data_IF_585771231209
#
_entry.id   IF_585771231209
#
_cell.length_a   1.000
_cell.length_b   1.000
_cell.length_c   1.000
_cell.angle_alpha   90.00
_cell.angle_beta   90.00
_cell.angle_gamma   90.00
#
_symmetry.space_group_name_H-M   'P 1'
#
loop_
_entity.id
_entity.type
_entity.pdbx_description
1 polymer ?
#
# COMPACT_ATOMS: atom_id res chain seq x y z
N UNK A 1 23.64 -62.04 -42.78
CA UNK A 1 22.58 -60.90 -42.01
C UNK A 1 22.71 -61.39 -40.47
N UNK A 2 23.81 -60.47 -40.40
CA UNK A 2 24.10 -60.41 -38.83
C UNK A 2 25.33 -58.82 -38.81
N UNK A 3 24.74 -57.92 -39.68
CA UNK A 3 25.59 -56.29 -39.78
C UNK A 3 25.19 -55.19 -39.65
N UNK A 4 24.01 -55.68 -39.74
CA UNK A 4 22.69 -54.21 -39.44
C UNK A 4 21.92 -53.89 -38.47
N UNK A 5 22.39 -54.74 -37.50
CA UNK A 5 21.32 -54.45 -36.10
C UNK A 5 22.33 -53.14 -35.35
N UNK A 6 23.62 -53.87 -35.17
CA UNK A 6 24.68 -53.47 -33.76
C UNK A 6 24.69 -51.99 -34.55
N UNK A 7 24.84 -51.33 -35.30
CA UNK A 7 24.71 -49.56 -36.00
C UNK A 7 23.64 -49.21 -35.61
N UNK A 8 22.28 -49.89 -35.57
CA UNK A 8 20.82 -48.87 -34.69
C UNK A 8 21.26 -48.75 -33.66
N UNK A 9 21.73 -50.03 -32.93
CA UNK A 9 21.79 -49.71 -31.46
C UNK A 9 22.43 -48.06 -30.91
N UNK A 10 23.47 -48.41 -31.58
CA UNK A 10 24.53 -47.06 -31.27
C UNK A 10 24.10 -45.62 -32.10
N UNK A 11 22.99 -45.68 -33.06
CA UNK A 11 22.26 -44.49 -32.92
C UNK A 11 21.38 -44.01 -32.12
N UNK A 12 20.69 -44.92 -32.13
CA UNK A 12 20.06 -45.07 -30.79
C UNK A 12 20.32 -44.12 -29.38
N UNK A 13 21.41 -45.03 -29.51
CA UNK A 13 22.05 -44.04 -27.75
C UNK A 13 22.99 -42.86 -27.92
N UNK A 14 22.91 -42.47 -29.35
CA UNK A 14 23.25 -41.19 -29.52
C UNK A 14 22.52 -40.31 -29.34
N UNK A 15 21.29 -40.63 -29.36
CA UNK A 15 19.58 -39.00 -29.22
C UNK A 15 19.09 -39.33 -27.89
N UNK A 16 19.92 -40.17 -26.91
CA UNK A 16 18.97 -39.80 -25.43
C UNK A 16 20.37 -38.89 -24.68
N UNK A 17 19.85 -38.01 -24.03
CA UNK A 17 20.31 -37.51 -23.19
C UNK A 17 20.95 -35.50 -24.09
N UNK A 18 20.74 -35.05 -24.95
CA UNK A 18 20.71 -33.80 -24.71
C UNK A 18 19.46 -33.13 -23.85
N UNK A 19 19.64 -33.69 -22.51
CA UNK A 19 18.48 -32.66 -21.50
C UNK A 19 19.34 -31.31 -21.93
N UNK A 20 18.49 -30.20 -21.61
CA UNK A 20 19.58 -29.28 -21.41
C UNK A 20 19.66 -29.05 -20.03
N UNK A 21 21.06 -28.58 -20.11
CA UNK A 21 21.93 -28.57 -18.86
C UNK A 21 21.14 -27.67 -18.12
N UNK A 22 20.54 -27.38 -16.99
CA UNK A 22 19.84 -26.96 -16.28
C UNK A 22 20.70 -26.76 -14.99
N UNK A 23 21.75 -25.52 -15.20
CA UNK A 23 22.50 -25.32 -14.40
C UNK A 23 21.73 -24.66 -13.08
N UNK A 24 21.61 -24.62 -11.76
CA UNK A 24 20.94 -24.20 -10.55
C UNK A 24 22.68 -23.27 -10.60
N UNK A 25 22.69 -22.24 -10.04
CA UNK A 25 22.97 -20.60 -9.81
C UNK A 25 22.83 -20.49 -8.44
N UNK A 26 23.46 -20.33 -7.49
CA UNK A 26 23.90 -19.01 -6.09
C UNK A 26 23.02 -17.41 -7.18
N UNK A 27 21.95 -17.15 -6.61
CA UNK A 27 21.61 -16.05 -7.08
C UNK A 27 21.73 -14.70 -6.22
N UNK A 28 21.84 -13.53 -6.92
CA UNK A 28 21.55 -12.50 -6.04
C UNK A 28 20.62 -11.70 -6.04
N UNK A 29 19.62 -12.47 -6.65
CA UNK A 29 18.53 -12.02 -6.83
C UNK A 29 17.76 -12.75 -4.88
N UNK A 30 17.56 -11.15 -4.98
CA UNK A 30 16.23 -11.21 -3.14
C UNK A 30 14.91 -10.91 -3.06
N UNK A 31 14.34 -11.22 -2.46
CA UNK A 31 13.20 -10.32 -2.05
C UNK A 31 13.08 -8.84 -0.79
N UNK A 32 12.97 -8.23 -1.91
CA UNK A 32 13.08 -6.54 -1.30
C UNK A 32 12.33 -6.38 0.26
N UNK A 33 13.20 -6.10 1.04
CA UNK A 33 12.26 -5.16 2.40
C UNK A 33 11.19 -4.91 2.16
N UNK A 34 10.67 -3.63 0.64
CA UNK A 34 9.42 -3.64 0.90
C UNK A 34 8.91 -3.85 -0.27
N UNK A 35 7.60 -3.48 -0.68
CA UNK A 35 7.11 -3.54 -1.94
C UNK A 35 8.32 -2.43 -2.96
N UNK A 36 8.37 -2.33 -3.88
CA UNK A 36 8.95 -2.17 -5.03
C UNK A 36 10.36 -2.00 -4.23
N UNK A 37 10.87 -2.43 -3.88
CA UNK A 37 12.03 -2.10 -2.93
C UNK A 37 12.27 -0.97 -1.63
N UNK A 38 11.21 0.03 -1.54
CA UNK A 38 10.82 1.16 -0.69
C UNK A 38 12.00 1.06 0.27
N UNK A 39 12.18 2.42 0.47
CA UNK A 39 12.95 2.50 2.33
C UNK A 39 12.22 2.21 3.66
N UNK A 40 10.93 2.36 3.26
CA UNK A 40 9.51 2.02 4.56
C UNK A 40 8.60 2.02 4.07
N UNK A 41 7.73 1.60 4.99
CA UNK A 41 6.15 1.70 4.91
C UNK A 41 5.21 2.83 5.34
N UNK A 42 5.04 3.51 5.12
CA UNK A 42 4.73 4.75 5.81
C UNK A 42 2.97 4.78 5.30
N UNK A 43 2.22 5.30 5.99
CA UNK A 43 0.63 5.00 5.57
C UNK A 43 -0.58 5.86 6.73
N UNK A 44 -1.08 6.53 6.53
CA UNK A 44 -2.18 7.34 6.64
C UNK A 44 -3.19 6.63 7.20
N UNK A 45 -3.70 5.82 8.37
CA UNK A 45 -5.08 5.54 8.72
C UNK A 45 -5.92 5.81 9.67
N UNK A 46 -7.33 6.00 9.56
CA UNK A 46 -8.50 6.43 9.52
C UNK A 46 -9.63 5.34 10.38
N UNK A 47 -10.72 5.97 10.58
CA UNK A 47 -11.99 4.92 10.85
C UNK A 47 -12.91 6.18 9.48
N UNK A 48 -13.68 5.07 9.32
CA UNK A 48 -14.73 5.89 8.53
C UNK A 48 -14.56 7.05 7.24
N UNK A 49 -15.03 6.88 6.12
CA UNK A 49 -15.03 7.68 5.01
C UNK A 49 -16.69 8.05 5.20
N UNK A 50 -16.76 9.42 5.29
CA UNK A 50 -17.69 10.07 5.17
C UNK A 50 -17.71 10.90 4.20
N UNK A 51 -18.90 10.36 3.08
CA UNK A 51 -19.20 11.36 2.19
C UNK A 51 -19.51 12.63 2.72
N UNK A 52 -19.79 13.71 2.12
CA UNK A 52 -20.63 15.10 2.29
C UNK A 52 -21.78 15.13 2.62
N UNK A 53 -22.58 14.13 1.47
CA UNK A 53 -24.03 13.90 1.86
C UNK A 53 -24.27 12.97 3.02
N UNK A 54 -23.62 12.54 3.98
CA UNK A 54 -23.89 11.70 4.86
C UNK A 54 -24.59 12.41 5.69
N UNK A 55 -25.65 11.76 6.74
CA UNK A 55 -26.60 12.05 7.70
C UNK A 55 -26.00 12.56 8.27
N UNK A 56 -24.92 11.86 8.87
CA UNK A 56 -23.81 12.32 10.28
C UNK A 56 -23.36 13.61 10.06
N UNK A 57 -22.52 14.15 9.00
CA UNK A 57 -21.90 15.10 8.61
C UNK A 57 -22.59 16.32 7.81
N UNK A 58 -23.80 16.05 7.32
CA UNK A 58 -23.24 16.60 6.35
C UNK A 58 -23.72 18.27 6.67
N UNK A 59 -24.32 18.08 7.77
CA UNK A 59 -25.01 20.12 8.04
C UNK A 59 -24.11 20.41 9.39
N UNK A 60 -22.63 19.69 8.69
CA UNK A 60 -21.20 20.47 9.46
C UNK A 60 -20.07 20.41 8.64
N UNK A 61 -19.35 21.13 9.15
CA UNK A 61 -17.84 21.08 8.67
C UNK A 61 -16.76 19.92 8.47
N UNK A 62 -17.62 18.50 9.04
CA UNK A 62 -17.14 17.29 8.99
C UNK A 62 -17.34 17.09 7.90
N UNK A 63 -17.86 17.36 6.85
CA UNK A 63 -18.51 17.06 5.37
C UNK A 63 -17.45 17.29 4.69
N UNK A 64 -16.47 18.04 5.12
CA UNK A 64 -15.20 17.68 4.22
C UNK A 64 -14.04 17.03 4.74
N UNK A 65 -13.77 16.80 5.59
CA UNK A 65 -12.89 15.58 6.41
C UNK A 65 -12.62 14.67 5.52
N UNK A 66 -13.05 13.32 4.83
CA UNK A 66 -12.80 12.81 4.09
C UNK A 66 -12.12 13.09 2.49
N UNK A 67 -13.17 14.11 2.26
CA UNK A 67 -12.17 15.13 0.90
C UNK A 67 -11.09 15.81 1.31
N UNK A 68 -10.69 16.64 2.46
CA UNK A 68 -9.78 16.94 3.02
C UNK A 68 -8.49 15.98 3.12
N UNK A 69 -8.27 14.83 3.45
CA UNK A 69 -7.73 13.79 3.36
C UNK A 69 -7.32 12.98 2.35
N UNK A 70 -8.21 12.87 1.38
CA UNK A 70 -7.74 12.62 0.37
C UNK A 70 -6.68 13.37 -0.70
N UNK A 71 -7.10 14.62 -0.08
CA UNK A 71 -6.89 15.67 -0.50
C UNK A 71 -4.88 15.58 -0.31
N UNK A 72 -4.82 15.71 1.35
CA UNK A 72 -3.83 15.82 1.81
C UNK A 72 -3.30 14.54 1.19
N UNK A 73 -3.46 13.44 0.95
CA UNK A 73 -3.07 12.16 0.45
C UNK A 73 -2.17 12.38 -0.89
N UNK A 74 -2.70 13.06 -1.87
CA UNK A 74 -1.95 13.79 -2.98
C UNK A 74 -1.51 14.49 -2.71
N UNK A 75 -1.66 15.58 -1.47
CA UNK A 75 -0.54 16.83 -1.85
C UNK A 75 0.92 16.27 -1.13
N UNK A 76 0.65 15.40 0.07
CA UNK A 76 2.03 14.70 0.71
C UNK A 76 2.37 13.53 -0.04
N UNK A 77 1.89 12.73 -1.19
CA UNK A 77 1.98 11.49 -1.52
C UNK A 77 2.13 10.28 -0.51
N UNK A 78 1.41 10.77 0.71
CA UNK A 78 1.35 9.36 1.59
C UNK A 78 -0.29 8.92 1.21
N UNK A 79 -0.08 7.29 1.08
CA UNK A 79 -1.39 6.57 1.21
C UNK A 79 -2.28 6.55 2.66
N UNK A 80 -3.16 6.78 2.08
CA UNK A 80 -4.51 6.77 3.15
C UNK A 80 -5.54 5.50 3.03
N UNK A 81 -5.47 5.09 4.31
CA UNK A 81 -6.56 3.89 4.44
C UNK A 81 -7.47 3.90 5.24
N UNK A 82 -8.76 2.92 5.38
CA UNK A 82 -10.18 3.56 6.18
C UNK A 82 -10.55 2.44 6.76
N UNK A 83 -11.04 2.40 7.97
CA UNK A 83 -11.62 1.17 8.56
C UNK A 83 -12.73 1.50 8.25
N UNK A 84 -13.67 0.14 7.99
CA UNK A 84 -14.82 0.98 7.65
C UNK A 84 -15.94 -0.47 8.54
N UNK A 85 -17.23 0.42 8.68
CA UNK A 85 -18.24 -0.93 8.61
C UNK A 85 -19.28 -1.37 7.97
N UNK A 86 -19.48 -1.00 6.94
CA UNK A 86 -20.15 -0.39 6.11
C UNK A 86 -19.77 0.40 4.73
N UNK A 87 -20.58 -0.27 3.21
CA UNK A 87 -20.16 0.97 2.14
C UNK A 87 -20.95 2.08 2.43
N UNK A 88 -20.78 3.52 2.47
CA UNK A 88 -21.33 4.35 2.19
C UNK A 88 -21.49 5.41 1.07
N UNK A 89 -21.99 4.34 -0.35
CA UNK A 89 -22.00 4.73 -1.24
C UNK A 89 -21.01 4.67 -2.20
N UNK A 90 -21.41 5.48 -3.65
CA UNK A 90 -20.49 5.55 -4.74
C UNK A 90 -19.34 6.36 -4.78
N UNK A 91 -19.46 7.35 -3.98
CA UNK A 91 -17.82 8.80 -3.38
C UNK A 91 -17.26 7.32 -2.92
N UNK A 92 -17.14 6.44 -2.32
CA UNK A 92 -16.19 5.70 -1.37
C UNK A 92 -15.66 5.11 -2.24
N UNK A 93 -16.26 3.92 -2.92
CA UNK A 93 -16.02 2.81 -4.03
C UNK A 93 -15.11 3.71 -5.16
N UNK A 94 -15.22 4.94 -5.73
CA UNK A 94 -14.51 5.72 -6.75
C UNK A 94 -13.48 6.28 -5.88
N UNK A 95 -13.19 6.58 -4.61
CA UNK A 95 -12.19 6.56 -3.69
C UNK A 95 -11.11 5.59 -3.75
N UNK A 96 -11.62 4.10 -3.56
CA UNK A 96 -11.16 2.72 -3.34
C UNK A 96 -10.48 2.60 -4.51
N UNK A 97 -11.05 3.15 -5.99
CA UNK A 97 -10.99 2.79 -7.60
C UNK A 97 -10.02 3.55 -8.10
N UNK A 98 -9.42 4.83 -7.46
CA UNK A 98 -8.54 5.68 -7.41
C UNK A 98 -6.96 5.10 -7.04
N UNK A 99 -6.74 4.46 -6.38
CA UNK A 99 -6.05 3.30 -5.85
C UNK A 99 -4.67 4.94 -5.29
N UNK A 100 -5.41 5.49 -4.17
CA UNK A 100 -4.60 6.34 -3.49
C UNK A 100 -4.98 5.96 -2.43
N UNK A 101 -6.35 4.57 -1.93
CA UNK A 101 -6.46 4.74 -0.74
C UNK A 101 -6.72 3.28 -0.63
N UNK A 102 -6.68 2.63 0.72
CA UNK A 102 -7.53 1.04 0.66
C UNK A 102 -8.97 1.22 2.04
N UNK A 103 -9.19 0.11 2.05
CA UNK A 103 -10.09 -0.08 3.11
C UNK A 103 -10.09 -2.00 3.65
N UNK A 104 -10.49 -1.41 5.40
CA UNK A 104 -10.68 -2.35 5.75
C UNK A 104 -11.94 -2.68 6.85
N UNK A 105 -11.92 -3.69 8.26
CA UNK A 105 -13.22 -3.68 8.60
C UNK A 105 -12.53 -2.32 10.09
N UNK A 106 -13.72 -1.71 10.32
CA UNK A 106 -13.77 -1.53 11.50
C UNK A 106 -14.97 -2.50 12.68
N UNK A 107 -14.21 -2.91 13.67
CA UNK A 107 -15.00 -3.90 14.13
C UNK A 107 -15.77 -3.27 15.13
N UNK A 108 -17.26 -2.82 15.59
CA UNK A 108 -17.76 -2.14 16.65
C UNK A 108 -17.55 -3.18 17.91
N UNK A 109 -16.76 -3.50 18.41
CA UNK A 109 -16.47 -4.31 19.71
C UNK A 109 -16.77 -3.64 21.02
N UNK A 110 -16.82 -2.15 20.96
CA UNK A 110 -17.35 -1.14 22.07
C UNK A 110 -18.91 -1.51 22.31
N UNK A 111 -19.76 -1.70 21.26
CA UNK A 111 -21.17 -1.73 21.33
C UNK A 111 -21.45 -3.11 20.84
N UNK A 112 -21.26 -3.84 20.28
CA UNK A 112 -21.43 -5.15 20.20
C UNK A 112 -20.74 -6.11 20.48
N UNK A 113 -21.27 -7.61 21.22
CA UNK A 113 -20.12 -8.97 20.79
C UNK A 113 -19.34 -9.50 20.27
N UNK A 114 -18.34 -9.48 19.87
CA UNK A 114 -18.30 -10.25 18.68
C UNK A 114 -18.82 -11.66 18.54
N UNK A 115 -19.03 -11.64 17.20
CA UNK A 115 -19.78 -12.26 16.93
C UNK A 115 -18.79 -12.73 14.79
N UNK A 116 -18.47 -14.05 14.22
CA UNK A 116 -17.73 -14.41 13.52
C UNK A 116 -18.67 -13.98 11.95
N UNK A 117 -20.02 -14.24 12.08
CA UNK A 117 -20.90 -13.84 11.09
C UNK A 117 -20.77 -12.76 10.68
N UNK A 118 -20.92 -11.49 11.93
CA UNK A 118 -21.27 -10.57 11.28
C UNK A 118 -19.73 -9.88 10.92
N UNK A 119 -18.56 -10.04 11.37
CA UNK A 119 -17.29 -9.89 11.26
C UNK A 119 -17.15 -10.14 9.31
N UNK A 120 -17.91 -11.24 8.93
CA UNK A 120 -17.78 -11.97 7.67
C UNK A 120 -18.42 -11.01 6.64
N UNK A 121 -19.98 -10.36 7.33
CA UNK A 121 -20.81 -9.91 6.50
C UNK A 121 -20.20 -8.38 6.00
N UNK A 122 -19.35 -7.46 7.14
CA UNK A 122 -18.79 -6.74 6.75
C UNK A 122 -17.25 -6.19 5.62
N UNK A 123 -16.77 -7.53 6.01
CA UNK A 123 -15.74 -8.37 4.80
C UNK A 123 -16.54 -8.29 3.16
N UNK A 124 -17.33 -9.04 3.78
CA UNK A 124 -18.05 -9.24 2.21
C UNK A 124 -18.44 -8.14 1.64
N UNK A 125 -19.32 -7.17 2.07
CA UNK A 125 -19.61 -5.57 1.98
C UNK A 125 -18.49 -5.20 1.39
N UNK A 126 -17.92 -4.62 2.14
CA UNK A 126 -16.18 -4.07 1.58
C UNK A 126 -15.60 -4.58 0.72
N UNK A 127 -15.49 -5.50 0.99
CA UNK A 127 -14.61 -6.84 -0.36
C UNK A 127 -15.20 -6.64 -1.77
N UNK A 128 -16.61 -6.27 -1.91
CA UNK A 128 -17.24 -5.99 -3.19
C UNK A 128 -16.95 -4.88 -3.81
N UNK A 129 -16.94 -4.15 -2.88
CA UNK A 129 -16.71 -2.43 -3.41
C UNK A 129 -14.99 -2.07 -3.74
N UNK A 130 -13.88 -2.66 -2.88
CA UNK A 130 -12.82 -2.64 -2.94
C UNK A 130 -11.75 -3.55 -4.13
N UNK A 131 -12.74 -5.02 -4.44
CA UNK A 131 -12.34 -5.58 -5.32
C UNK A 131 -11.09 -6.80 -4.45
N UNK A 132 -10.81 -6.33 -3.77
CA UNK A 132 -10.41 -7.50 -2.81
C UNK A 132 -11.08 -8.13 -1.17
N UNK A 133 -10.71 -9.39 -0.48
CA UNK A 133 -10.95 -9.80 0.97
C UNK A 133 -10.61 -9.02 1.76
N UNK A 134 -11.01 -7.65 3.07
CA UNK A 134 -10.10 -7.10 3.78
C UNK A 134 -9.27 -8.32 4.45
N UNK A 135 -8.10 -8.00 4.80
CA UNK A 135 -7.27 -8.76 5.50
C UNK A 135 -7.04 -8.34 7.07
N UNK A 136 -7.19 -7.36 7.21
CA UNK A 136 -7.60 -6.21 8.08
C UNK A 136 -8.51 -5.89 8.88
N UNK A 137 -7.95 -5.48 10.42
CA UNK A 137 -9.58 -4.90 11.27
C UNK A 137 -8.94 -3.81 11.87
N UNK A 138 -9.87 -2.90 12.65
CA UNK A 138 -9.58 -1.46 13.55
C UNK A 138 -10.60 -2.53 14.43
N UNK A 139 -10.10 -3.01 15.92
CA UNK A 139 -10.43 -2.77 17.09
C UNK A 139 -10.89 -1.50 17.41
N UNK A 140 -12.45 -1.18 17.62
CA UNK A 140 -13.50 -0.71 18.15
C UNK A 140 -13.09 -0.41 19.21
N UNK A 141 -12.99 0.68 20.12
CA UNK A 141 -12.45 1.27 21.34
C UNK A 141 -11.39 0.69 22.13
N UNK A 142 -10.55 -0.71 21.44
CA UNK A 142 -9.52 -1.04 21.59
C UNK A 142 -9.85 -2.44 22.51
N UNK A 143 -10.65 -2.72 22.67
CA UNK A 143 -11.56 -4.28 22.68
C UNK A 143 -10.71 -5.49 22.41
N UNK A 144 -9.67 -6.51 23.08
CA UNK A 144 -8.85 -7.21 22.41
C UNK A 144 -8.96 -8.46 23.29
N UNK A 145 -10.71 -8.98 23.68
CA UNK A 145 -10.71 -10.35 24.20
C UNK A 145 -11.50 -11.00 23.49
N UNK A 146 -11.53 -10.76 22.11
CA UNK A 146 -12.10 -11.62 20.82
C UNK A 146 -11.14 -11.72 20.13
N UNK A 147 -9.92 -11.42 20.56
CA UNK A 147 -8.64 -11.57 19.02
C UNK A 147 -8.50 -13.56 19.07
N UNK A 148 -8.65 -13.98 19.81
CA UNK A 148 -8.14 -15.72 19.87
C UNK A 148 -9.59 -15.78 19.26
N UNK A 149 -10.75 -15.54 18.72
CA UNK A 149 -11.45 -15.97 18.68
C UNK A 149 -11.28 -15.15 17.03
N UNK A 150 -10.72 -14.56 16.43
CA UNK A 150 -10.32 -14.12 15.05
C UNK A 150 -10.17 -14.90 14.10
N UNK A 151 -10.78 -15.20 13.19
CA UNK A 151 -10.91 -15.73 11.84
C UNK A 151 -9.09 -15.19 11.14
N UNK A 152 -8.43 -17.21 10.51
CA UNK A 152 -6.91 -17.14 9.86
C UNK A 152 -6.92 -15.85 8.79
N UNK A 153 -8.23 -15.51 8.08
CA UNK A 153 -7.87 -14.60 7.19
C UNK A 153 -7.77 -13.05 7.80
N UNK A 154 -8.01 -13.07 8.85
CA UNK A 154 -7.43 -11.66 9.71
C UNK A 154 -5.80 -12.17 10.20
N UNK A 155 -5.33 -11.20 8.89
CA UNK A 155 -3.93 -11.44 8.98
C UNK A 155 -3.17 -10.33 10.01
N UNK A 156 -3.73 -8.85 10.31
CA UNK A 156 -2.96 -8.06 11.10
C UNK A 156 -4.66 -6.91 11.71
N UNK A 157 -4.16 -6.33 12.45
CA UNK A 157 -5.12 -5.67 12.94
C UNK A 157 -4.44 -4.05 13.65
N UNK A 158 -5.44 -3.13 13.76
CA UNK A 158 -4.75 -2.05 14.69
C UNK A 158 -6.19 -1.60 15.83
N UNK A 159 -5.37 -1.63 17.04
CA UNK A 159 -6.25 -0.69 17.82
C UNK A 159 -6.99 0.94 17.68
N UNK A 160 -8.03 1.14 18.11
CA UNK A 160 -8.20 2.88 18.07
C UNK A 160 -7.50 3.78 19.51
N UNK A 161 -7.12 2.57 19.99
CA UNK A 161 -6.51 3.10 21.53
C UNK A 161 -5.00 4.16 21.21
N UNK A 162 -4.80 5.03 22.41
CA UNK A 162 -3.46 5.87 22.21
C UNK A 162 -2.47 4.90 22.67
N UNK A 163 -1.40 5.49 22.30
CA UNK A 163 0.09 4.37 23.27
C UNK A 163 -0.23 5.43 24.18
N UNK A 164 0.04 5.03 25.37
CA UNK A 164 0.33 6.91 26.28
C UNK A 164 1.17 7.44 26.15
N UNK A 165 1.51 8.35 26.40
CA UNK A 165 2.33 9.74 26.42
C UNK A 165 3.40 9.01 27.90
N UNK A 166 4.61 9.07 27.44
CA UNK A 166 5.66 8.39 28.37
C UNK A 166 6.05 6.91 28.03
N UNK A 167 5.35 6.33 27.13
CA UNK A 167 5.96 5.43 26.84
C UNK A 167 6.84 5.22 25.58
N UNK A 168 8.16 5.07 25.75
CA UNK A 168 8.91 4.56 24.60
C UNK A 168 8.24 3.73 23.56
N UNK A 169 7.70 3.74 22.55
CA UNK A 169 7.06 2.97 21.44
C UNK A 169 7.90 3.35 19.75
N UNK A 170 8.93 2.81 19.74
CA UNK A 170 9.72 2.88 18.65
C UNK A 170 8.25 2.58 17.47
N UNK A 171 8.62 3.20 16.22
CA UNK A 171 8.71 2.63 14.91
C UNK A 171 8.44 1.41 14.67
N UNK A 172 7.51 0.25 14.23
CA UNK A 172 7.62 -1.06 14.30
C UNK A 172 9.07 -1.51 12.72
N UNK A 173 10.17 -1.75 13.31
CA UNK A 173 11.01 -2.34 12.60
C UNK A 173 10.95 -3.68 12.35
N UNK A 174 10.09 -4.22 11.08
CA UNK A 174 10.27 -5.87 10.96
C UNK A 174 11.42 -6.30 10.57
N UNK A 175 12.22 -5.36 10.25
CA UNK A 175 13.86 -5.83 9.03
C UNK A 175 14.91 -6.09 9.67
N UNK A 176 15.38 -6.33 10.83
CA UNK A 176 16.71 -7.33 11.32
C UNK A 176 17.15 -6.86 12.24
N UNK A 177 18.61 -6.50 12.71
CA UNK A 177 19.13 -6.91 13.64
C UNK A 177 18.91 -5.90 14.90
N UNK A 178 18.66 -5.84 15.40
CA UNK A 178 19.17 -5.12 17.20
C UNK A 178 17.81 -3.74 16.67
N UNK A 179 16.27 -3.83 16.75
CA UNK A 179 15.14 -2.99 16.52
C UNK A 179 14.11 -2.63 17.21
N UNK A 180 13.81 -2.16 18.08
CA UNK A 180 13.04 -1.95 19.06
C UNK A 180 13.80 -2.21 20.65
N UNK A 181 14.13 -0.87 20.90
CA UNK A 181 14.33 -0.69 22.78
C UNK A 181 13.35 0.02 22.85
N UNK A 182 12.00 -0.69 22.91
CA UNK A 182 12.32 -1.77 23.98
C UNK A 182 11.17 -3.21 23.32
N UNK A 183 12.09 -4.45 23.10
CA UNK A 183 11.08 -5.43 23.97
C UNK A 183 10.32 -6.12 22.69
N UNK A 184 11.06 -6.62 21.41
CA UNK A 184 10.37 -7.71 20.86
C UNK A 184 9.03 -8.16 20.48
N UNK A 185 8.49 -7.56 19.27
CA UNK A 185 7.35 -8.02 18.71
C UNK A 185 7.73 -9.40 18.54
N UNK A 186 7.72 -10.44 19.24
CA UNK A 186 7.49 -12.22 19.20
C UNK A 186 6.40 -12.52 17.96
N UNK A 187 7.18 -12.29 16.30
CA UNK A 187 6.30 -12.99 15.41
C UNK A 187 5.37 -14.19 15.75
N UNK A 188 5.80 -15.18 15.97
CA UNK A 188 5.44 -16.71 16.40
C UNK A 188 4.43 -16.71 17.27
N UNK A 189 3.95 -15.07 18.08
CA UNK A 189 2.79 -14.85 19.03
C UNK A 189 1.85 -13.94 18.05
N UNK A 190 0.66 -14.48 17.30
CA UNK A 190 -0.34 -13.63 16.64
C UNK A 190 -0.72 -12.64 17.21
N UNK A 191 -0.91 -12.61 18.84
CA UNK A 191 -1.56 -11.53 19.50
C UNK A 191 -0.81 -10.59 19.53
N UNK A 192 0.45 -10.53 19.59
CA UNK A 192 1.44 -9.66 19.53
C UNK A 192 1.59 -8.39 18.51
N UNK A 193 1.11 -9.26 17.18
CA UNK A 193 0.80 -8.01 15.93
C UNK A 193 -0.24 -7.65 16.49
N UNK A 194 -1.63 -8.20 16.88
CA UNK A 194 -2.71 -7.89 17.28
C UNK A 194 -3.07 -6.72 18.26
N UNK A 195 -1.82 -6.47 19.24
CA UNK A 195 -2.18 -5.89 20.07
C UNK A 195 -0.90 -4.48 19.85
N UNK A 196 0.11 -4.72 19.31
CA UNK A 196 1.00 -3.17 18.92
C UNK A 196 1.05 -2.90 17.13
N UNK A 197 0.15 -2.00 17.14
CA UNK A 197 0.36 -1.69 15.35
C UNK A 197 1.10 -0.10 15.32
N UNK A 198 1.98 -0.05 14.63
CA UNK A 198 2.50 1.35 14.79
C UNK A 198 2.11 2.37 14.39
N UNK A 199 2.55 3.57 15.28
CA UNK A 199 2.32 4.63 15.53
C UNK A 199 1.17 5.03 16.99
N UNK A 200 0.82 6.86 16.24
CA UNK A 200 0.38 7.07 17.29
C UNK A 200 -1.02 7.79 17.25
N UNK A 201 -1.86 8.24 17.91
CA UNK A 201 -3.03 7.91 17.84
C UNK A 201 -3.08 10.15 18.50
N UNK A 202 -2.50 10.68 17.60
CA UNK A 202 -2.03 11.83 18.32
C UNK A 202 -3.32 12.86 18.22
N UNK A 203 -4.64 13.05 17.29
CA UNK A 203 -5.43 13.57 17.40
C UNK A 203 -6.15 14.36 18.58
N UNK A 204 -6.43 12.73 19.19
CA UNK A 204 -7.43 12.92 20.70
C UNK A 204 -6.11 13.74 21.41
N UNK A 205 -5.27 13.58 21.77
CA UNK A 205 -4.81 13.76 22.36
C UNK A 205 -4.46 15.84 22.31
N UNK A 206 -4.10 15.86 21.18
CA UNK A 206 -4.32 17.14 20.85
C UNK A 206 -5.10 18.06 20.56
N UNK A 207 -6.79 17.67 20.91
CA UNK A 207 -7.88 18.60 20.79
C UNK A 207 -8.15 18.51 22.70
N UNK A 208 -7.73 17.47 23.16
CA UNK A 208 -7.61 17.47 24.62
C UNK A 208 -6.45 18.44 25.32
N UNK A 209 -5.87 19.17 24.36
CA UNK A 209 -4.38 19.92 24.66
C UNK A 209 -3.55 19.30 25.68
N UNK A 210 -3.59 18.19 25.15
CA UNK A 210 -2.17 17.09 26.43
C UNK A 210 -0.84 17.45 25.64
N UNK A 211 -1.57 17.61 24.42
CA UNK A 211 0.13 18.13 23.14
C UNK A 211 -0.27 19.28 22.62
N UNK A 212 0.65 20.11 22.12
CA UNK A 212 0.61 20.89 20.76
C UNK A 212 0.47 20.01 19.75
N UNK A 213 -0.12 20.44 18.48
CA UNK A 213 -0.36 19.99 17.14
C UNK A 213 0.96 19.86 16.36
N UNK A 214 2.38 21.12 16.87
CA UNK A 214 3.75 21.22 16.56
C UNK A 214 4.31 20.11 17.08
N UNK A 215 4.31 19.60 18.20
CA UNK A 215 4.95 18.53 19.24
C UNK A 215 4.53 17.18 18.60
N UNK A 216 3.16 17.30 18.51
CA UNK A 216 2.67 15.67 17.66
C UNK A 216 3.47 15.71 16.38
N UNK A 217 3.11 16.83 15.68
CA UNK A 217 4.10 16.59 14.33
C UNK A 217 5.39 16.81 14.50
N UNK A 218 6.41 17.41 15.25
CA UNK A 218 7.76 16.74 15.23
C UNK A 218 7.66 15.29 15.51
N UNK A 219 6.91 14.29 16.57
CA UNK A 219 7.16 12.91 16.76
C UNK A 219 6.93 12.29 15.49
N UNK A 220 6.14 12.61 15.20
CA UNK A 220 5.42 11.66 13.83
C UNK A 220 6.83 12.10 13.23
N UNK A 221 7.29 12.97 12.57
CA UNK A 221 8.68 12.91 11.86
C UNK A 221 9.76 12.40 12.01
N UNK A 222 9.58 12.35 13.53
CA UNK A 222 10.86 11.21 14.08
C UNK A 222 10.66 9.97 13.88
N UNK A 223 9.31 9.25 14.03
CA UNK A 223 8.94 8.01 14.15
C UNK A 223 9.26 7.87 12.48
N UNK A 224 8.74 8.34 11.27
CA UNK A 224 8.70 7.91 10.20
C UNK A 224 11.00 8.12 9.84
N UNK A 225 11.49 9.24 10.24
CA UNK A 225 12.82 9.02 10.40
C UNK A 225 13.35 7.39 10.54
N UNK A 226 12.75 7.01 11.82
CA UNK A 226 13.61 5.92 12.32
C UNK A 226 12.98 4.48 11.65
N UNK A 227 11.59 4.66 10.93
CA UNK A 227 11.30 3.81 9.88
C UNK A 227 11.93 3.61 8.56
N UNK A 228 12.36 4.66 8.52
CA UNK A 228 13.15 4.99 7.39
C UNK A 228 14.27 4.08 7.11
N UNK A 229 15.46 4.71 8.56
CA UNK A 229 16.61 4.66 8.65
C UNK A 229 16.72 2.66 9.07
N UNK A 230 15.92 2.29 9.76
CA UNK A 230 15.70 0.93 9.99
C UNK A 230 14.83 0.34 8.79
N UNK A 231 14.65 0.13 7.45
CA UNK A 231 13.47 -0.28 6.79
C UNK A 231 12.58 -0.78 7.37
N UNK A 232 11.67 -0.09 7.89
CA UNK A 232 10.69 -0.09 8.87
C UNK A 232 9.43 0.06 8.45
N UNK A 233 7.98 0.11 9.12
CA UNK A 233 6.64 0.53 8.85
C UNK A 233 6.38 1.42 9.63
N UNK A 234 5.30 2.67 9.60
CA UNK A 234 4.83 3.30 10.47
C UNK A 234 3.44 3.75 10.07
N UNK A 235 2.59 3.66 11.03
CA UNK A 235 1.31 4.34 10.58
C UNK A 235 0.62 5.46 11.96
N UNK A 236 -0.03 6.28 11.06
CA UNK A 236 -0.70 7.08 12.14
C UNK A 236 -2.44 7.17 12.03
N UNK A 237 -2.45 7.24 12.87
CA UNK A 237 -4.33 6.78 12.95
C UNK A 237 -4.98 8.28 13.19
N UNK A 238 -6.21 8.83 13.17
CA UNK A 238 -6.53 9.36 13.11
C UNK A 238 -8.44 9.22 13.31
N UNK A 239 -8.96 9.76 14.06
CA UNK A 239 -10.45 9.61 13.84
C UNK A 239 -10.90 11.66 13.73
N UNK A 240 -10.68 11.27 11.86
CA UNK A 240 -10.87 12.46 11.25
C UNK A 240 -11.99 13.46 11.39
N UNK A 241 -13.21 12.79 12.17
CA UNK A 241 -14.49 12.95 11.76
C UNK A 241 -15.02 13.44 13.39
N UNK A 242 -14.09 13.59 14.20
CA UNK A 242 -14.50 13.59 16.15
C UNK A 242 -14.38 14.88 16.38
N UNK A 243 -14.41 15.82 17.06
CA UNK A 243 -14.27 16.99 17.54
C UNK A 243 -14.39 17.04 18.90
N UNK A 244 -13.63 17.83 19.45
CA UNK A 244 -13.70 18.75 20.91
C UNK A 244 -14.94 20.10 21.40
N UNK A 245 -15.60 19.57 22.83
CA UNK A 245 -16.07 20.99 23.22
C UNK A 245 -15.11 21.15 24.19
N UNK A 246 -14.39 22.81 24.10
CA UNK A 246 -13.31 24.00 25.11
C UNK A 246 -14.31 24.72 25.25
N UNK A 247 -14.76 25.24 26.63
CA UNK A 247 -14.81 26.53 26.71
C UNK A 247 -15.83 27.22 26.16
N UNK A 248 -17.06 26.55 25.13
CA UNK A 248 -18.16 26.19 24.43
C UNK A 248 -17.53 26.69 23.06
N UNK A 249 -16.59 26.06 22.81
CA UNK A 249 -15.57 26.37 20.88
C UNK A 249 -15.70 24.53 20.64
N UNK A 250 -15.87 24.65 19.63
CA UNK A 250 -15.75 23.43 19.25
C UNK A 250 -14.40 23.45 18.23
N UNK A 251 -13.18 21.93 18.93
CA UNK A 251 -11.85 22.18 18.05
C UNK A 251 -12.32 20.70 17.10
N UNK A 252 -11.91 20.97 16.35
CA UNK A 252 -12.14 19.78 14.96
C UNK A 252 -10.85 18.82 14.28
N UNK A 253 -11.53 18.17 14.15
CA UNK A 253 -10.30 16.89 14.05
C UNK A 253 -9.75 17.50 12.73
N UNK A 254 -10.54 18.00 11.81
CA UNK A 254 -10.05 17.89 10.26
C UNK A 254 -8.88 19.24 9.97
N UNK A 255 -8.62 20.18 11.08
CA UNK A 255 -8.05 21.35 10.90
C UNK A 255 -6.75 20.88 11.59
N UNK A 256 -6.44 19.40 11.96
CA UNK A 256 -5.25 18.79 12.74
C UNK A 256 -4.64 18.34 11.57
N UNK A 257 -5.03 17.88 10.67
CA UNK A 257 -4.34 16.52 9.42
C UNK A 257 -3.37 17.12 8.64
N UNK A 258 -3.01 18.04 8.60
CA UNK A 258 -2.10 18.52 7.40
C UNK A 258 -0.87 18.71 8.16
N UNK A 259 -0.64 19.45 9.20
CA UNK A 259 0.45 19.13 9.99
C UNK A 259 0.91 17.46 10.33
N UNK A 260 0.27 16.95 10.67
CA UNK A 260 0.54 15.26 10.65
C UNK A 260 0.88 14.66 9.24
N UNK A 261 0.31 15.20 8.17
CA UNK A 261 0.81 14.65 7.19
C UNK A 261 2.24 15.47 6.55
N UNK A 262 2.06 16.50 6.57
CA UNK A 262 3.30 16.81 6.33
C UNK A 262 4.72 16.52 7.45
N UNK A 263 4.42 16.19 8.45
CA UNK A 263 5.62 15.73 9.34
C UNK A 263 5.56 13.98 8.63
N UNK A 264 4.93 13.67 8.47
CA UNK A 264 5.14 12.18 7.53
C UNK A 264 6.07 12.52 6.28
N UNK A 265 6.17 13.63 5.65
CA UNK A 265 6.46 13.53 4.04
C UNK A 265 8.08 14.02 4.72
N UNK A 266 8.03 14.72 5.50
CA UNK A 266 9.03 15.64 5.95
C UNK A 266 10.01 14.36 6.78
N UNK A 267 9.14 13.63 7.48
CA UNK A 267 9.92 12.27 8.07
C UNK A 267 11.11 11.20 7.22
N UNK A 268 9.88 11.75 5.86
CA UNK A 268 10.20 10.67 4.63
C UNK A 268 11.90 11.11 4.04
N UNK A 269 11.97 12.50 3.89
CA UNK A 269 13.61 13.15 3.77
C UNK A 269 13.92 12.90 2.32
N UNK A 270 12.71 12.10 1.72
CA UNK A 270 13.08 12.20 -0.02
C UNK A 270 13.02 10.87 -0.34
N UNK A 271 13.25 9.41 1.07
CA UNK A 271 13.24 8.30 0.60
C UNK A 271 12.03 7.32 0.03
N UNK A 272 12.24 6.59 -0.70
CA UNK A 272 10.88 6.05 -1.39
C UNK A 272 9.91 5.32 0.04
N UNK A 273 9.21 5.90 0.07
CA UNK A 273 7.44 4.93 0.48
C UNK A 273 7.04 3.82 -0.23
N UNK A 274 6.60 2.93 0.20
CA UNK A 274 6.36 1.82 -0.24
C UNK A 274 5.00 2.24 -1.20
N UNK A 275 4.10 2.88 -0.75
CA UNK A 275 2.61 3.36 -1.00
C UNK A 275 1.44 2.24 -1.20
N UNK A 276 2.48 1.19 -0.50
CA UNK A 276 0.64 0.33 -0.27
C UNK A 276 -0.27 0.88 0.70
N UNK A 277 -1.48 0.59 0.92
CA UNK A 277 -2.41 0.38 1.87
C UNK A 277 -2.37 -0.26 2.90
N UNK A 278 -2.86 -0.45 3.98
CA UNK A 278 -3.12 -0.83 5.06
C UNK A 278 -3.13 -2.90 5.06
N UNK A 279 -3.88 -2.89 4.33
CA UNK A 279 -3.62 -4.56 3.83
C UNK A 279 -3.14 -4.90 3.27
N UNK A 280 -2.60 -4.42 2.10
CA UNK A 280 -1.61 -4.74 0.98
C UNK A 280 -0.14 -4.65 2.16
N UNK A 281 0.09 -3.82 3.07
CA UNK A 281 1.77 -3.57 3.55
C UNK A 281 1.33 -4.95 4.34
N UNK A 282 0.15 -5.52 5.15
CA UNK A 282 0.38 -6.32 6.28
C UNK A 282 0.53 -7.69 5.31
N UNK A 283 -0.42 -8.15 4.08
CA UNK A 283 -0.45 -9.11 3.03
C UNK A 283 1.06 -9.66 3.38
N UNK A 284 1.81 -8.43 2.76
CA UNK A 284 2.83 -7.93 1.74
C UNK A 284 4.48 -8.79 2.88
N UNK A 285 4.40 -8.36 4.22
CA UNK A 285 4.86 -8.99 5.42
C UNK A 285 4.53 -10.69 5.05
N UNK A 286 3.31 -11.11 5.43
CA UNK A 286 3.53 -12.95 5.10
C UNK A 286 3.67 -13.59 3.65
N UNK A 287 3.61 -12.34 2.99
CA UNK A 287 4.31 -12.99 1.71
C UNK A 287 5.84 -13.05 1.70
N UNK A 288 6.20 -11.99 1.89
CA UNK A 288 7.60 -12.11 2.10
C UNK A 288 8.16 -13.41 3.43
N UNK A 289 7.35 -13.38 4.09
CA UNK A 289 8.05 -14.23 5.08
C UNK A 289 7.87 -15.81 4.69
N UNK A 290 6.67 -15.83 3.56
CA UNK A 290 7.06 -17.22 3.34
C UNK A 290 7.87 -17.34 2.13
N UNK A 291 8.78 -16.50 1.73
CA UNK A 291 9.36 -17.38 0.78
C UNK A 291 10.76 -18.10 1.35
N UNK A 292 11.40 -18.87 1.15
CA UNK A 292 12.29 -20.34 1.77
C UNK A 292 13.79 -19.52 0.88
N UNK A 293 13.38 -19.55 -0.31
CA UNK A 293 14.57 -19.53 -1.10
C UNK A 293 14.18 -19.35 -2.76
N UNK A 294 15.26 -18.90 -3.49
CA UNK A 294 14.87 -18.10 -4.85
C UNK A 294 15.93 -18.49 -5.11
N UNK A 295 15.26 -19.74 -6.77
CA UNK A 295 16.59 -20.29 -7.43
C UNK A 295 16.11 -19.77 -8.95
N UNK A 296 17.21 -19.97 -9.64
CA UNK A 296 17.48 -19.22 -10.73
C UNK A 296 18.16 -20.56 -12.18
N UNK A 297 17.25 -20.84 -12.72
CA UNK A 297 17.07 -22.19 -13.75
C UNK A 297 17.17 -21.44 -15.55
N UNK A 298 18.41 -21.66 -15.70
CA UNK A 298 18.75 -21.23 -17.09
C UNK A 298 18.19 -22.41 -17.77
N UNK A 299 17.05 -22.15 -18.76
CA UNK A 299 16.48 -23.20 -19.62
C UNK A 299 17.21 -23.11 -21.77
N UNK A 300 17.04 -22.26 -21.73
CA UNK A 300 17.51 -22.08 -22.62
C UNK A 300 17.73 -20.33 -23.20
N UNK A 301 18.53 -20.28 -23.87
CA UNK A 301 19.36 -18.32 -24.09
C UNK A 301 18.03 -17.47 -24.48
N UNK A 302 16.69 -18.08 -24.94
CA UNK A 302 15.60 -17.21 -24.57
C UNK A 302 14.71 -17.18 -23.45
N UNK A 303 14.98 -18.11 -22.47
CA UNK A 303 14.06 -18.45 -21.64
C UNK A 303 15.03 -18.96 -20.18
N UNK A 304 14.59 -17.51 -19.14
CA UNK A 304 15.09 -18.11 -17.68
C UNK A 304 13.70 -18.32 -16.68
N UNK A 305 14.00 -19.33 -16.05
CA UNK A 305 13.10 -19.66 -14.49
C UNK A 305 13.23 -18.78 -13.55
N UNK A 306 12.99 -18.34 -12.88
CA UNK A 306 12.71 -18.07 -11.34
C UNK A 306 12.22 -18.99 -10.76
N UNK A 307 12.34 -19.72 -9.68
CA UNK A 307 12.01 -21.10 -8.98
C UNK A 307 11.71 -19.76 -7.21
N UNK A 308 11.10 -19.63 -7.18
CA UNK A 308 10.22 -19.01 -5.57
C UNK A 308 10.09 -19.96 -4.93
N UNK A 309 10.75 -20.58 -3.62
CA UNK A 309 10.27 -21.76 -3.46
C UNK A 309 9.76 -21.01 -1.87
N UNK A 310 8.39 -21.62 -1.26
CA UNK A 310 8.12 -20.63 -0.29
C UNK A 310 7.25 -21.78 0.76
N UNK A 311 6.63 -21.39 1.95
CA UNK A 311 6.06 -22.45 3.00
C UNK A 311 5.13 -20.95 3.85
N UNK A 312 3.94 -21.84 4.13
CA UNK A 312 3.25 -20.77 5.10
C UNK A 312 3.87 -21.64 6.49
N UNK A 313 4.43 -20.05 7.19
CA UNK A 313 5.17 -20.36 8.20
C UNK A 313 4.46 -19.99 9.45
N UNK A 314 3.00 -19.73 8.78
CA UNK A 314 2.06 -18.71 10.54
C UNK A 314 0.79 -19.68 10.11
N UNK A 315 0.18 -20.10 11.45
CA UNK A 315 -1.05 -20.31 11.10
C UNK A 315 -1.98 -18.84 10.79
N UNK A 316 -2.35 -18.96 9.64
CA UNK A 316 -2.73 -18.07 8.60
C UNK A 316 -3.61 -18.48 7.59
N UNK A 317 -4.32 -18.41 6.79
CA UNK A 317 -4.87 -18.39 5.40
C UNK A 317 -4.03 -17.39 4.44
N UNK A 318 -3.40 -18.05 3.83
CA UNK A 318 -2.39 -17.52 2.65
C UNK A 318 -3.29 -17.29 1.40
N UNK A 319 -4.34 -18.00 1.49
CA UNK A 319 -5.32 -18.09 0.09
C UNK A 319 -5.81 -16.53 -0.02
N UNK A 320 -6.29 -15.68 0.84
CA UNK A 320 -6.42 -14.27 0.70
C UNK A 320 -5.50 -13.56 0.56
N UNK A 321 -3.83 -13.82 0.63
CA UNK A 321 -3.00 -13.06 0.22
C UNK A 321 -3.02 -12.59 -1.43
N UNK A 322 -3.23 -11.65 -1.76
CA UNK A 322 -3.43 -11.15 -3.15
C UNK A 322 -2.03 -9.87 -3.28
N UNK A 323 -1.27 -9.49 -2.72
CA UNK A 323 -0.16 -8.66 -2.81
C UNK A 323 0.95 -9.34 -3.00
N UNK A 324 1.61 -8.84 -4.01
CA UNK A 324 2.79 -9.70 -4.97
C UNK A 324 4.13 -9.46 -3.76
N UNK A 325 5.22 -10.60 -3.83
CA UNK A 325 6.16 -10.29 -3.39
C UNK A 325 7.19 -9.36 -4.05
N UNK A 326 8.28 -8.48 -3.80
CA UNK A 326 9.09 -7.80 -4.56
C UNK A 326 10.31 -8.98 -4.34
N UNK A 327 10.56 -9.45 -6.21
CA UNK A 327 11.84 -9.61 -6.52
C UNK A 327 12.65 -8.65 -6.38
N UNK A 328 13.97 -8.47 -6.37
CA UNK A 328 14.73 -7.62 -6.06
C UNK A 328 15.66 -8.17 -7.16
N UNK A 329 16.13 -7.48 -8.46
CA UNK A 329 16.68 -8.55 -9.63
C UNK A 329 17.83 -7.40 -9.69
N UNK A 330 19.31 -7.65 -9.28
CA UNK A 330 20.59 -6.24 -9.98
C UNK A 330 20.63 -6.51 -11.37
N UNK A 331 20.64 -5.72 -12.10
CA UNK A 331 20.46 -5.93 -13.88
C UNK A 331 21.55 -6.64 -14.03
N UNK A 332 22.64 -6.93 -13.32
CA UNK A 332 23.63 -7.63 -14.17
C UNK A 332 23.58 -9.18 -14.29
N UNK A 333 22.27 -9.80 -13.05
CA UNK A 333 22.16 -11.21 -12.61
C UNK A 333 21.49 -11.79 -13.40
N UNK A 334 21.03 -10.99 -14.76
CA UNK A 334 19.98 -11.54 -15.50
C UNK A 334 21.14 -11.97 -16.86
N UNK A 335 22.17 -12.02 -16.67
CA UNK A 335 23.09 -12.16 -17.78
C UNK A 335 22.97 -11.55 -19.28
N UNK A 336 22.38 -12.71 -20.12
CA UNK A 336 22.31 -12.06 -21.54
C UNK A 336 20.35 -12.46 -21.80
N UNK A 337 19.91 -12.67 -20.57
CA UNK A 337 18.19 -12.21 -20.56
C UNK A 337 17.48 -10.93 -20.52
N UNK A 338 16.64 -10.29 -21.01
CA UNK A 338 16.40 -8.80 -21.32
C UNK A 338 15.00 -9.08 -20.96
N UNK A 339 15.50 -7.92 -19.85
CA UNK A 339 13.62 -8.20 -18.74
C UNK A 339 12.49 -7.49 -19.89
N UNK A 340 13.59 -6.56 -20.36
CA UNK A 340 12.54 -5.54 -20.98
C UNK A 340 11.73 -6.14 -22.60
N UNK A 341 11.91 -7.41 -22.36
CA UNK A 341 11.49 -8.22 -23.61
C UNK A 341 10.45 -9.14 -22.90
N UNK A 342 10.20 -9.38 -21.54
CA UNK A 342 9.67 -10.51 -20.98
C UNK A 342 7.95 -10.34 -21.42
N UNK A 343 7.64 -11.46 -21.66
CA UNK A 343 6.37 -11.68 -22.26
C UNK A 343 5.45 -11.70 -21.04
N UNK A 344 4.38 -11.15 -20.73
CA UNK A 344 3.42 -10.92 -19.71
C UNK A 344 2.65 -12.40 -19.51
N UNK A 345 2.85 -12.70 -18.37
CA UNK A 345 1.74 -13.65 -17.83
C UNK A 345 1.07 -13.65 -16.34
N UNK A 346 0.40 -14.19 -16.04
CA UNK A 346 -0.58 -14.03 -14.58
C UNK A 346 0.37 -13.80 -13.22
N UNK A 347 1.93 -14.42 -13.09
CA UNK A 347 2.34 -14.87 -12.05
C UNK A 347 3.01 -13.48 -11.65
N UNK A 348 3.55 -12.39 -12.74
CA UNK A 348 4.28 -11.37 -12.36
C UNK A 348 3.68 -10.26 -12.76
N UNK A 349 2.90 -9.42 -11.69
CA UNK A 349 1.80 -8.37 -11.76
C UNK A 349 2.02 -7.45 -12.25
N UNK A 350 3.86 -6.87 -12.07
CA UNK A 350 4.26 -5.47 -12.53
C UNK A 350 5.49 -5.67 -12.46
N UNK A 351 6.24 -4.84 -13.34
CA UNK A 351 8.00 -4.68 -13.17
C UNK A 351 8.32 -3.19 -13.34
N UNK A 352 9.20 -2.81 -12.50
CA UNK A 352 9.43 -1.61 -12.12
C UNK A 352 11.07 -2.16 -12.20
N UNK A 353 11.28 -0.26 -12.83
CA UNK A 353 13.30 -0.34 -12.25
C UNK A 353 13.50 0.77 -11.72
N UNK A 354 14.86 0.66 -11.33
CA UNK A 354 15.99 1.90 -11.16
C UNK A 354 16.70 1.82 -11.81
N UNK A 355 18.07 2.69 -11.33
CA UNK A 355 19.41 2.49 -12.08
C UNK A 355 20.05 1.21 -12.19
N UNK A 356 19.75 0.41 -10.71
CA UNK A 356 20.44 -0.79 -10.70
C UNK A 356 20.13 -1.99 -10.82
N UNK A 357 18.55 -1.92 -10.39
CA UNK A 357 17.86 -3.00 -10.13
C UNK A 357 16.70 -3.27 -11.21
N UNK A 358 15.79 -4.38 -11.35
CA UNK A 358 14.50 -4.79 -11.84
C UNK A 358 14.45 -5.17 -10.40
N UNK A 359 12.44 -4.87 -10.29
CA UNK A 359 12.11 -4.97 -9.24
C UNK A 359 10.62 -5.91 -9.87
N UNK A 360 10.73 -7.27 -9.58
CA UNK A 360 9.61 -8.13 -10.10
C UNK A 360 8.11 -8.16 -8.67
N UNK A 361 6.96 -8.21 -9.76
CA UNK A 361 6.26 -8.19 -8.12
C UNK A 361 5.33 -9.48 -8.71
N UNK A 362 5.87 -10.54 -8.09
CA UNK A 362 5.45 -11.51 -8.22
C UNK A 362 4.46 -12.27 -7.05
N UNK A 363 2.99 -12.49 -7.89
CA UNK A 363 2.20 -13.19 -7.15
C UNK A 363 2.42 -14.84 -6.49
N UNK A 364 2.40 -15.20 -5.41
CA UNK A 364 2.93 -16.62 -4.88
C UNK A 364 1.62 -16.99 -5.04
N UNK A 365 1.60 -18.54 -5.60
CA UNK A 365 0.93 -19.26 -5.40
C UNK A 365 1.15 -20.25 -4.17
N UNK A 366 0.13 -20.19 -3.08
CA UNK A 366 0.16 -20.53 -1.71
C UNK A 366 -0.32 -22.54 -1.86
N UNK A 367 -0.99 -23.09 -3.00
CA UNK A 367 -1.72 -24.36 -3.01
C UNK A 367 -0.17 -24.96 -3.26
N UNK A 368 0.92 -24.60 -3.25
CA UNK A 368 2.19 -25.27 -3.69
C UNK A 368 3.29 -24.85 -2.89
N UNK A 369 4.68 -25.91 -2.78
CA UNK A 369 5.76 -25.27 -2.27
C UNK A 369 6.85 -23.86 -3.13
N UNK A 370 6.05 -23.97 -4.33
CA UNK A 370 7.11 -23.14 -5.22
C UNK A 370 6.00 -21.89 -6.12
N UNK A 371 6.41 -20.91 -6.82
CA UNK A 371 5.84 -20.51 -7.68
C UNK A 371 6.98 -20.22 -8.39
N UNK A 372 6.73 -20.86 -9.94
CA UNK A 372 8.05 -20.33 -11.11
C UNK A 372 7.34 -19.20 -11.91
N UNK A 373 8.17 -18.58 -12.11
CA UNK A 373 8.26 -17.64 -12.94
C UNK A 373 9.13 -17.33 -14.54
N UNK A 374 8.81 -17.43 -14.78
CA UNK A 374 8.77 -17.51 -16.35
C UNK A 374 9.33 -16.28 -17.26
N UNK A 375 10.77 -16.08 -17.28
CA UNK A 375 10.71 -14.56 -18.32
C UNK A 375 11.22 -14.98 -19.51
N UNK A 376 10.39 -14.57 -20.79
CA UNK A 376 10.53 -15.55 -21.76
C UNK A 376 10.33 -14.07 -23.15
N UNK A 377 11.28 -14.02 -23.87
CA UNK A 377 10.93 -13.09 -24.89
C UNK A 377 9.44 -12.74 -25.56
N UNK A 378 9.09 -12.04 -26.19
CA UNK A 378 7.59 -12.26 -26.73
C UNK A 378 7.29 -10.61 -27.27
N UNK A 379 6.37 -10.36 -27.73
CA UNK A 379 5.37 -9.64 -28.06
C UNK A 379 4.57 -8.77 -27.23
N UNK A 380 3.93 -9.38 -26.42
CA UNK A 380 3.43 -8.78 -25.37
C UNK A 380 3.74 -8.66 -24.54
N UNK A 381 4.50 -7.29 -23.99
CA UNK A 381 5.79 -6.81 -22.59
C UNK A 381 4.69 -6.33 -22.29
N UNK A 382 5.83 -6.57 -20.86
CA UNK A 382 5.45 -5.62 -19.51
C UNK A 382 5.84 -3.80 -19.62
N UNK A 383 4.70 -3.11 -19.61
CA UNK A 383 5.17 -1.41 -19.30
C UNK A 383 6.13 -1.55 -18.29
N UNK A 384 7.57 -1.46 -18.32
CA UNK A 384 7.99 -1.45 -17.01
C UNK A 384 8.41 0.30 -16.91
N UNK A 385 7.87 0.75 -15.60
CA UNK A 385 8.09 2.22 -15.06
C UNK A 385 9.00 2.27 -14.22
N UNK A 386 9.51 3.65 -14.32
CA UNK A 386 10.82 3.74 -13.71
C UNK A 386 10.74 4.56 -12.39
N UNK A 387 11.22 4.01 -11.56
CA UNK A 387 10.66 3.95 -9.64
C UNK A 387 11.51 5.78 -9.34
N UNK A 388 12.67 5.87 -10.27
CA UNK A 388 13.02 7.07 -10.04
C UNK A 388 12.34 8.36 -10.79
N UNK A 389 11.19 8.48 -11.42
CA UNK A 389 11.06 9.31 -12.14
C UNK A 389 9.67 9.96 -11.46
N UNK A 390 9.75 11.20 -11.20
CA UNK A 390 8.90 11.96 -10.46
C UNK A 390 8.09 12.30 -11.19
N UNK A 391 6.72 11.95 -10.81
CA UNK A 391 5.34 12.84 -11.20
C UNK A 391 5.70 14.25 -11.21
N UNK A 392 5.42 14.96 -12.51
CA UNK A 392 5.33 16.11 -12.86
C UNK A 392 4.03 16.67 -13.36
N UNK A 393 3.19 17.52 -12.82
CA UNK A 393 1.65 18.10 -13.27
C UNK A 393 1.87 19.14 -13.56
N UNK A 394 1.13 20.05 -14.52
CA UNK A 394 1.14 20.97 -15.09
C UNK A 394 -0.09 20.95 -15.78
N UNK A 395 -0.38 22.37 -15.89
CA UNK A 395 -1.55 23.38 -16.54
C UNK A 395 -0.80 23.42 -17.85
N UNK A 396 -1.95 23.45 -18.51
CA UNK A 396 -1.49 24.15 -19.99
C UNK A 396 -2.77 25.31 -19.93
N UNK A 397 -2.40 26.72 -20.04
CA UNK A 397 -3.15 27.78 -20.42
C UNK A 397 -4.11 28.05 -21.53
N UNK A 398 -3.37 27.45 -22.85
CA UNK A 398 -4.39 27.04 -24.15
C UNK A 398 -5.01 26.47 -24.21
N UNK A 399 -5.33 24.97 -23.83
CA UNK A 399 -6.09 24.62 -23.75
C UNK A 399 -7.02 24.11 -22.92
N UNK A 400 -7.23 24.31 -21.63
CA UNK A 400 -7.75 24.97 -20.16
C UNK A 400 -7.16 23.01 -19.86
N UNK A 401 -6.44 22.75 -19.93
CA UNK A 401 -5.83 21.06 -19.45
C UNK A 401 -4.81 20.49 -18.80
N UNK A 402 -4.73 19.70 -18.24
CA UNK A 402 -3.96 19.38 -17.42
C UNK A 402 -3.08 18.16 -17.87
N UNK A 403 -1.92 18.40 -17.45
CA UNK A 403 -1.14 17.41 -18.41
C UNK A 403 -0.28 16.53 -16.93
N UNK A 404 0.38 15.21 -17.38
CA UNK A 404 1.63 14.83 -16.81
C UNK A 404 2.80 14.20 -17.42
N UNK A 405 3.63 13.86 -16.99
CA UNK A 405 4.89 13.46 -17.56
C UNK A 405 4.87 12.03 -17.71
N UNK A 406 3.48 11.10 -16.96
CA UNK A 406 3.39 9.47 -16.67
C UNK A 406 1.97 9.67 -17.01
N UNK A 407 1.79 8.75 -17.66
CA UNK A 407 0.13 8.40 -17.53
C UNK A 407 -0.53 8.13 -15.82
N UNK A 408 -1.45 9.20 -15.87
CA UNK A 408 -1.90 9.36 -14.11
C UNK A 408 -3.46 9.40 -14.35
N UNK A 409 -3.88 8.45 -13.35
CA UNK A 409 -5.35 9.01 -12.86
C UNK A 409 -5.49 10.37 -12.51
N UNK A 410 -6.89 11.07 -12.32
CA UNK A 410 -6.82 12.61 -11.78
C UNK A 410 -8.12 12.60 -10.81
N UNK A 411 -7.92 13.27 -9.93
CA UNK A 411 -8.96 14.03 -8.89
C UNK A 411 -9.03 15.22 -9.17
N UNK A 412 -10.06 16.09 -9.31
CA UNK A 412 -10.49 17.14 -9.56
C UNK A 412 -11.03 17.88 -7.50
N UNK A 413 -10.42 18.89 -7.45
CA UNK A 413 -11.00 19.08 -6.11
C UNK A 413 -11.03 20.79 -6.17
N UNK A 414 -12.05 21.60 -5.57
CA UNK A 414 -12.06 23.08 -5.17
C UNK A 414 -12.34 23.21 -4.07
N UNK A 415 -12.14 24.47 -3.71
CA UNK A 415 -12.53 25.29 -2.46
C UNK A 415 -12.51 26.44 -2.79
N UNK A 416 -14.15 26.96 -2.05
CA UNK A 416 -14.46 28.29 -1.90
C UNK A 416 -13.50 29.90 -1.28
N UNK A 417 -13.13 30.61 -2.08
CA UNK A 417 -12.04 31.53 -1.76
C UNK A 417 -12.82 32.20 -0.11
N UNK A 418 -11.41 32.34 0.53
CA UNK A 418 -12.32 33.27 1.59
C UNK A 418 -12.47 31.96 3.16
N UNK A 419 -12.98 31.09 2.32
CA UNK A 419 -13.23 30.13 3.54
C UNK A 419 -11.89 29.44 4.19
N UNK A 420 -12.27 28.13 4.96
CA UNK A 420 -11.19 27.56 5.88
C UNK A 420 -10.11 26.63 5.00
N UNK A 421 -8.89 26.35 4.90
CA UNK A 421 -8.17 25.67 3.80
C UNK A 421 -9.03 24.33 3.88
N UNK A 422 -9.12 23.75 4.98
CA UNK A 422 -10.37 22.29 5.26
C UNK A 422 -11.16 21.78 4.63
N UNK A 423 -11.85 22.96 3.99
CA UNK A 423 -13.30 23.52 3.20
C UNK A 423 -13.23 22.90 1.50
N UNK A 424 -12.44 21.76 1.72
CA UNK A 424 -12.20 21.20 -0.13
C UNK A 424 -13.10 20.53 -0.63
N UNK A 425 -14.03 20.44 -1.40
CA UNK A 425 -15.09 19.54 -2.13
C UNK A 425 -14.33 18.98 -3.20
N UNK A 426 -14.91 17.83 -3.33
CA UNK A 426 -14.48 16.65 -4.54
C UNK A 426 -15.18 16.93 -5.87
N UNK A 427 -14.88 17.45 -6.47
CA UNK A 427 -16.15 17.54 -8.44
C UNK A 427 -15.61 16.63 -9.50
N UNK A 428 -14.40 16.13 -9.59
CA UNK A 428 -14.54 14.98 -10.46
C UNK A 428 -13.65 14.18 -10.42
N UNK A 429 -13.43 12.89 -10.90
CA UNK A 429 -12.47 11.78 -11.26
C UNK A 429 -12.08 11.13 -12.15
N UNK A 430 -11.04 10.85 -12.75
CA UNK A 430 -10.69 10.14 -13.82
C UNK A 430 -10.02 8.54 -13.37
N UNK A 431 -10.11 7.53 -13.60
CA UNK A 431 -10.03 6.37 -13.04
C UNK A 431 -9.13 5.68 -14.34
N UNK A 432 -9.15 6.46 -14.92
CA UNK A 432 -8.39 5.17 -16.38
C UNK A 432 -6.86 6.39 -16.10
N UNK A 433 -5.57 5.49 -16.47
CA UNK A 433 -4.49 6.35 -16.87
C UNK A 433 -4.38 7.01 -18.14
N UNK A 434 -4.13 8.42 -17.93
CA UNK A 434 -3.99 9.22 -18.97
C UNK A 434 -3.05 10.67 -18.95
N UNK A 435 -2.06 10.64 -19.43
CA UNK A 435 -1.15 11.61 -19.94
C UNK A 435 -1.89 13.29 -19.72
N UNK A 436 -2.74 13.09 -20.01
CA UNK A 436 -4.30 14.43 -20.13
C UNK A 436 -5.43 14.40 -19.60
N UNK A 437 -5.69 15.22 -18.59
CA UNK A 437 -7.33 15.56 -18.29
C UNK A 437 -7.93 17.06 -18.60
N UNK A 438 -9.20 17.03 -19.00
CA UNK A 438 -9.84 18.36 -19.06
C UNK A 438 -10.47 18.49 -18.37
N UNK A 439 -10.46 19.04 -17.20
CA UNK A 439 -11.40 19.28 -16.78
C UNK A 439 -12.92 19.90 -16.71
N UNK A 440 -13.95 19.94 -15.90
CA UNK A 440 -14.93 21.06 -16.54
C UNK A 440 -14.75 22.42 -16.53
N UNK A 441 -15.86 23.11 -17.26
CA UNK A 441 -16.02 24.77 -16.35
C UNK A 441 -15.68 24.69 -15.33
N UNK A 442 -14.89 25.84 -14.73
CA UNK A 442 -14.62 26.40 -13.70
C UNK A 442 -15.86 27.54 -13.33
N UNK A 443 -16.11 27.51 -12.12
CA UNK A 443 -17.10 28.54 -11.30
C UNK A 443 -16.37 29.33 -10.84
N UNK A 444 -16.85 30.64 -11.27
CA UNK A 444 -16.08 32.23 -10.11
C UNK A 444 -16.03 31.85 -8.77
N UNK A 445 -15.27 32.52 -8.37
CA UNK A 445 -15.25 32.50 -6.43
C UNK A 445 -14.16 31.01 -5.83
N UNK A 446 -14.23 30.31 -6.51
CA UNK A 446 -13.43 28.82 -6.37
C UNK A 446 -12.16 29.01 -7.21
N UNK A 447 -10.99 28.24 -6.06
CA UNK A 447 -9.90 27.82 -5.96
C UNK A 447 -9.84 26.32 -6.53
N UNK A 448 -8.81 25.81 -7.90
CA UNK A 448 -8.99 24.70 -8.45
C UNK A 448 -7.82 23.98 -8.06
N UNK A 449 -7.74 22.40 -7.50
CA UNK A 449 -6.66 21.88 -7.45
C UNK A 449 -7.16 20.48 -7.81
N UNK A 450 -5.94 20.00 -8.74
CA UNK A 450 -5.86 18.38 -9.43
C UNK A 450 -4.84 17.85 -8.88
N UNK A 451 -5.08 16.58 -7.81
CA UNK A 451 -4.81 15.67 -7.89
C UNK A 451 -4.02 14.50 -9.43
N UNK A 452 -2.85 14.11 -8.94
CA UNK A 452 -2.56 12.84 -10.09
C UNK A 452 -1.70 11.67 -9.30
N UNK A 453 -2.54 10.77 -10.37
CA UNK A 453 -1.54 9.39 -9.26
C UNK A 453 -1.45 8.45 -10.70
N UNK A 454 0.24 7.32 -10.35
CA UNK A 454 0.82 7.13 -11.61
C UNK A 454 0.43 5.70 -10.95
N UNK A 455 0.73 4.47 -12.34
CA UNK A 455 0.88 3.14 -11.82
C UNK A 455 1.70 2.60 -10.56
N UNK A 456 2.90 2.83 -10.68
CA UNK A 456 3.71 3.27 -9.13
C UNK A 456 3.09 4.02 -8.18
N UNK A 457 2.13 3.97 -8.37
CA UNK A 457 1.37 5.43 -6.91
C UNK A 457 1.92 6.25 -6.52
N UNK A 458 2.60 6.97 -7.05
CA UNK A 458 3.59 8.26 -6.83
C UNK A 458 2.29 9.24 -7.43
N UNK A 459 1.95 10.24 -6.42
CA UNK A 459 1.39 11.48 -6.68
C UNK A 459 1.57 12.85 -6.68
N UNK A 460 0.76 13.12 -7.12
CA UNK A 460 0.92 14.94 -6.94
C UNK A 460 -0.17 15.98 -6.80
N UNK A 461 -0.12 17.02 -6.38
CA UNK A 461 -1.07 18.17 -6.63
C UNK A 461 -0.45 19.12 -6.98
N UNK A 462 -1.49 19.77 -8.01
CA UNK A 462 -1.67 21.22 -8.12
C UNK A 462 -2.42 21.99 -7.98
N UNK A 463 -2.14 23.09 -7.71
CA UNK A 463 -3.01 24.55 -7.62
C UNK A 463 -3.53 25.44 -8.86
N UNK A 464 -4.49 25.28 -9.83
CA UNK A 464 -5.08 25.90 -11.01
C UNK A 464 -5.70 27.23 -10.73
N UNK A 465 -4.70 28.02 -11.54
CA UNK A 465 -4.99 29.51 -11.37
C UNK A 465 -6.32 29.87 -12.30
N UNK A 466 -7.12 29.79 -11.45
CA UNK A 466 -8.55 30.64 -12.43
C UNK A 466 -8.40 32.11 -12.83
#
# INVERSE_FOLDING_TARGET
>A
MKGFIILLVMVVNLMVCCAPATSEMNTSIEVSAHYNGADATVIQVTDQYFPSYHFYVRDDTRKFSSAWAEFLAFKYNIPLHVFEQNVKGSMFKAFLQTGRGGASVYYPSCSVPYRKSKLDSIIAEIGEVYGRTPTTLSYGCGKLNYTDSLPTYILGARTSNAIPIGIEVNAITWYGNGLGVAYQLDFSQRQQILKYPAGGRFYTDIIQKNIEAEEAANFVKEQVSIAVNTNGFYTNFMHWHDYAIDNDKRVEGVAVMEPLFKAMEMGLKGSRNSYLDYNEAIEYLYAKEAVDTIKKIEVSHKQLKLVVQHSNKRDADYTVIKTPVTLKIPKDALGKYDIMDTKQNDTIISIFQDKNNFYLNVLLNYDRDSTTVSLINGEDRYIIDNLEKKLKIREQNFSKSITTNIPSKFVLFRRKQGVKIYEIELIDRRLNFSEKYKPPNFQEGYDYFCGAITRTRQSALIHIKN
#
